data_IF_045222535528
#
_entry.id   IF_045222535528
#
_cell.length_a   1.000
_cell.length_b   1.000
_cell.length_c   1.000
_cell.angle_alpha   90.00
_cell.angle_beta   90.00
_cell.angle_gamma   90.00
#
_symmetry.space_group_name_H-M   'P 1'
#
loop_
_entity.id
_entity.type
_entity.pdbx_description
1 polymer ?
#
# COMPACT_ATOMS: atom_id res chain seq x y z
N UNK A 1 -15.33 3.05 16.24
CA UNK A 1 -14.03 3.37 15.58
C UNK A 1 -13.76 2.50 14.23
N UNK A 2 -14.12 2.80 13.21
CA UNK A 2 -13.41 2.48 12.36
C UNK A 2 -12.50 2.33 11.31
N UNK A 3 -11.84 0.95 11.29
CA UNK A 3 -10.29 0.62 11.08
C UNK A 3 -10.33 0.07 9.33
N UNK A 4 -9.53 0.36 8.16
CA UNK A 4 -9.52 0.24 7.19
C UNK A 4 -7.61 -0.50 7.35
N UNK A 5 -7.96 -1.79 6.77
CA UNK A 5 -6.68 -2.81 6.42
C UNK A 5 -6.24 -3.03 5.33
N UNK A 6 -5.47 -2.33 4.31
CA UNK A 6 -5.17 -2.39 3.10
C UNK A 6 -3.94 -3.53 2.98
N UNK A 7 -4.07 -4.88 2.35
CA UNK A 7 -3.34 -5.88 2.36
C UNK A 7 -2.67 -5.78 0.99
N UNK A 8 -1.55 -5.57 0.99
CA UNK A 8 -0.48 -5.39 0.01
C UNK A 8 0.62 -5.99 -0.37
N UNK A 9 0.94 -6.79 -1.37
CA UNK A 9 2.28 -7.89 -1.16
C UNK A 9 2.36 -7.84 -2.92
N UNK A 10 3.98 -7.36 -2.90
CA UNK A 10 4.44 -7.62 -4.47
C UNK A 10 4.49 -9.07 -5.62
N UNK A 11 4.36 -10.37 -4.65
CA UNK A 11 4.14 -11.72 -5.52
C UNK A 11 2.84 -11.23 -6.03
N UNK A 12 2.89 -10.88 -7.34
CA UNK A 12 1.21 -11.34 -8.17
C UNK A 12 1.80 -11.79 -9.57
N UNK A 13 1.27 -12.64 -9.47
CA UNK A 13 1.63 -13.95 -10.68
C UNK A 13 1.06 -13.30 -12.53
N UNK A 14 -0.58 -12.44 -12.07
CA UNK A 14 -0.89 -12.61 -13.54
C UNK A 14 -0.51 -10.79 -13.65
N UNK A 15 0.21 -10.20 -12.73
CA UNK A 15 0.80 -9.01 -12.97
C UNK A 15 1.95 -8.38 -12.00
N UNK A 16 3.37 -9.12 -12.35
CA UNK A 16 3.99 -8.96 -11.30
C UNK A 16 4.58 -7.23 -10.60
N UNK A 17 4.61 -7.44 -10.14
CA UNK A 17 5.06 -6.49 -8.84
C UNK A 17 3.77 -4.50 -9.05
N UNK A 18 2.77 -5.33 -9.47
CA UNK A 18 1.00 -4.55 -9.98
C UNK A 18 1.49 -3.38 -8.89
N UNK A 19 1.40 -3.57 -7.17
CA UNK A 19 1.18 -2.65 -5.90
C UNK A 19 2.62 -1.53 -5.99
N UNK A 20 3.51 -2.04 -6.92
CA UNK A 20 5.04 -1.38 -6.74
C UNK A 20 4.69 -0.21 -8.23
N UNK A 21 3.71 -0.89 -9.24
CA UNK A 21 3.75 -0.63 -10.06
C UNK A 21 3.10 1.16 -10.87
N UNK A 22 4.30 1.84 -10.92
CA UNK A 22 3.86 3.83 -11.35
C UNK A 22 2.68 3.76 -12.25
N UNK A 23 1.70 4.79 -11.72
CA UNK A 23 0.71 5.00 -11.99
C UNK A 23 0.47 6.57 -11.47
N UNK A 24 1.23 7.50 -13.14
CA UNK A 24 1.26 8.93 -12.61
C UNK A 24 2.54 8.94 -11.99
N UNK A 25 3.86 8.79 -11.87
CA UNK A 25 5.40 9.17 -11.34
C UNK A 25 4.86 8.34 -9.41
N UNK A 26 3.60 7.90 -9.43
CA UNK A 26 3.25 6.96 -7.59
C UNK A 26 3.19 5.53 -8.18
N UNK A 27 3.48 4.82 -6.89
CA UNK A 27 3.27 3.28 -6.92
C UNK A 27 2.02 3.48 -6.37
N UNK A 28 1.01 2.20 -7.24
CA UNK A 28 -0.37 2.28 -7.15
C UNK A 28 -0.91 1.71 -5.51
N UNK A 29 -0.16 1.37 -5.01
CA UNK A 29 -0.25 1.46 -3.00
C UNK A 29 -0.21 2.83 -2.91
N UNK A 30 0.16 3.70 -3.33
CA UNK A 30 0.17 5.56 -3.04
C UNK A 30 -0.87 5.85 -3.23
N UNK A 31 -2.09 5.38 -4.22
CA UNK A 31 -3.00 5.94 -4.78
C UNK A 31 -4.09 5.54 -3.81
N UNK A 32 -4.22 3.93 -4.00
CA UNK A 32 -5.06 3.40 -2.85
C UNK A 32 -5.05 3.83 -1.62
N UNK A 33 -4.20 4.13 -1.20
CA UNK A 33 -4.07 4.72 0.58
C UNK A 33 -4.20 6.74 0.71
N UNK A 34 -3.97 7.14 -0.44
CA UNK A 34 -4.42 8.24 -0.64
C UNK A 34 -6.33 8.60 -0.96
N UNK A 35 -6.68 7.07 -1.47
CA UNK A 35 -8.03 7.01 -1.89
C UNK A 35 -9.19 6.74 -0.96
N UNK A 36 -8.45 6.13 0.28
CA UNK A 36 -8.84 5.64 1.47
C UNK A 36 -8.71 6.85 2.56
N UNK A 37 -7.59 7.90 2.50
CA UNK A 37 -7.50 9.05 3.44
C UNK A 37 -8.68 9.64 3.04
N UNK A 38 -9.26 9.97 1.83
CA UNK A 38 -10.33 10.67 1.55
C UNK A 38 -12.21 9.74 2.17
N UNK A 39 -11.99 9.24 2.95
CA UNK A 39 -13.09 8.55 3.42
C UNK A 39 -13.30 9.46 4.64
N UNK A 40 -14.36 10.00 5.12
CA UNK A 40 -14.76 10.91 6.04
C UNK A 40 -15.66 9.66 7.48
N UNK A 41 -15.24 8.19 7.34
CA UNK A 41 -15.99 7.94 8.41
C UNK A 41 -14.35 6.99 8.87
N UNK A 42 -13.76 6.64 8.26
CA UNK A 42 -12.06 5.75 8.56
C UNK A 42 -11.90 6.81 9.38
N UNK A 43 -11.04 6.13 11.04
CA UNK A 43 -10.37 6.98 11.84
C UNK A 43 -8.83 6.46 11.72
N UNK A 44 -8.86 5.31 11.07
CA UNK A 44 -7.22 4.30 11.04
C UNK A 44 -7.09 3.80 10.20
N UNK A 45 -5.98 3.69 9.42
CA UNK A 45 -5.56 3.17 8.16
C UNK A 45 -4.16 2.46 8.39
N UNK A 46 -4.73 0.85 8.27
CA UNK A 46 -3.13 0.23 8.19
C UNK A 46 -2.97 -0.71 6.56
N UNK A 47 -1.48 -0.57 6.94
CA UNK A 47 -1.08 -1.34 5.80
C UNK A 47 -0.35 -2.39 5.94
N UNK A 48 -1.10 -3.37 5.88
CA UNK A 48 -0.72 -4.58 6.30
C UNK A 48 0.45 -5.57 4.90
N UNK A 49 1.74 -5.58 5.41
CA UNK A 49 2.56 -6.24 4.45
C UNK A 49 2.78 -7.79 4.73
N UNK A 50 2.80 -8.32 3.77
CA UNK A 50 3.78 -10.02 4.08
C UNK A 50 5.25 -9.78 4.79
N UNK A 51 5.51 -10.76 5.54
CA UNK A 51 7.20 -10.39 6.35
C UNK A 51 7.77 -11.26 5.03
N UNK A 52 9.17 -10.77 5.02
CA UNK A 52 9.83 -10.95 3.96
C UNK A 52 10.41 -10.33 2.89
N UNK A 53 11.81 -11.10 2.07
CA UNK A 53 12.51 -10.12 1.62
C UNK A 53 11.80 -9.39 0.17
N UNK A 54 10.80 -10.13 -0.46
CA UNK A 54 9.82 -9.97 -1.89
C UNK A 54 9.45 -8.87 -1.14
N UNK A 55 8.59 -8.59 -0.22
CA UNK A 55 8.37 -7.34 0.02
C UNK A 55 8.77 -6.19 0.56
N UNK A 56 10.14 -6.20 1.01
CA UNK A 56 10.92 -5.35 1.34
C UNK A 56 10.65 -3.96 0.79
N UNK A 57 10.80 -3.81 -0.70
CA UNK A 57 10.78 -2.79 -1.63
C UNK A 57 9.39 -1.94 -1.22
N UNK A 58 8.23 -2.86 -0.82
CA UNK A 58 6.96 -1.91 -0.48
C UNK A 58 7.10 -1.39 1.13
N UNK A 59 7.73 -2.09 1.95
CA UNK A 59 7.80 -1.59 2.96
C UNK A 59 9.05 -0.57 3.73
N UNK A 60 9.66 -0.19 2.27
CA UNK A 60 10.91 1.07 1.87
C UNK A 60 9.75 1.85 1.70
N UNK A 61 9.10 1.68 0.28
CA UNK A 61 8.26 2.62 0.27
C UNK A 61 7.16 3.11 1.18
N UNK A 62 6.71 2.25 2.19
CA UNK A 62 5.93 2.69 2.71
C UNK A 62 6.40 3.34 4.03
N UNK A 63 7.61 3.47 4.47
CA UNK A 63 8.38 3.90 5.52
C UNK A 63 8.66 5.36 4.73
N UNK A 64 9.18 5.71 3.95
CA UNK A 64 9.26 6.57 3.42
C UNK A 64 8.64 8.06 3.21
N UNK A 65 7.30 7.53 2.68
CA UNK A 65 6.19 8.06 2.25
C UNK A 65 5.26 8.44 3.59
N UNK A 66 5.43 7.92 4.86
CA UNK A 66 4.43 8.27 5.58
C UNK A 66 3.25 7.10 5.27
N UNK A 67 3.33 6.07 4.78
CA UNK A 67 1.92 5.36 4.44
C UNK A 67 1.79 3.87 5.29
N UNK A 68 2.58 3.79 6.68
CA UNK A 68 2.68 2.83 7.26
C UNK A 68 1.79 3.77 8.33
#
# INVERSE_FOLDING_TARGET
>A
MITAIIQARTTSSRLPNKILMNIEEKPMVFWVVKRVQKAKTIKQIILAIPEGRDNDPLEYFAKENKIL
#
